data_IF_810882728588
#
_entry.id   IF_810882728588
#
_cell.length_a   1.000
_cell.length_b   1.000
_cell.length_c   1.000
_cell.angle_alpha   90.00
_cell.angle_beta   90.00
_cell.angle_gamma   90.00
#
_symmetry.space_group_name_H-M   'P 1'
#
loop_
_entity.id
_entity.type
_entity.pdbx_description
1 polymer ?
#
# COMPACT_ATOMS: atom_id res chain seq x y z
N UNK A 1 14.28 10.66 -17.48
CA UNK A 1 13.00 10.60 -17.01
C UNK A 1 12.32 9.57 -17.06
N UNK A 2 11.11 8.97 -16.54
CA UNK A 2 10.71 7.93 -16.64
C UNK A 2 9.13 8.50 -17.26
N UNK A 3 8.64 9.39 -16.27
CA UNK A 3 7.32 10.33 -16.53
C UNK A 3 8.27 11.87 -15.73
N UNK A 4 7.15 12.82 -16.08
CA UNK A 4 7.10 14.41 -15.46
C UNK A 4 6.17 14.42 -14.98
N UNK A 5 5.13 13.35 -14.51
CA UNK A 5 3.92 13.50 -13.02
C UNK A 5 5.00 14.40 -12.17
N UNK A 6 3.74 14.68 -10.46
CA UNK A 6 3.85 15.15 -9.75
C UNK A 6 3.55 13.71 -8.22
N UNK A 7 5.06 13.22 -8.36
CA UNK A 7 4.68 11.27 -7.48
C UNK A 7 4.89 12.31 -6.11
N UNK A 8 4.23 11.52 -5.37
CA UNK A 8 4.58 11.29 -3.96
C UNK A 8 5.53 9.74 -3.91
N UNK A 9 7.14 10.13 -3.69
CA UNK A 9 7.59 8.92 -3.69
C UNK A 9 8.14 8.53 -2.50
N UNK A 10 7.96 7.60 -1.94
CA UNK A 10 8.39 7.17 -0.98
C UNK A 10 9.42 5.50 -0.78
N UNK A 11 10.51 5.31 -0.57
CA UNK A 11 11.02 4.20 -0.51
C UNK A 11 10.21 3.16 0.55
N UNK A 12 9.87 2.42 -1.29
CA UNK A 12 8.85 1.54 -0.28
C UNK A 12 9.21 0.21 -1.64
N UNK A 13 8.92 -1.27 -1.33
CA UNK A 13 9.12 -2.14 -1.51
C UNK A 13 8.83 -2.42 -3.08
N UNK A 14 10.08 -2.84 -3.72
CA UNK A 14 9.42 -3.64 -5.01
C UNK A 14 9.69 -5.07 -4.90
N UNK A 15 8.44 -5.66 -6.23
CA UNK A 15 8.72 -7.10 -5.94
C UNK A 15 8.96 -7.73 -7.47
N UNK A 16 9.33 -8.79 -7.73
CA UNK A 16 10.09 -9.47 -8.70
C UNK A 16 8.94 -10.56 -8.93
N UNK A 17 8.09 -10.72 -9.90
CA UNK A 17 6.85 -11.96 -10.48
C UNK A 17 6.70 -11.89 -11.39
N UNK A 18 6.53 -13.14 -11.98
CA UNK A 18 6.05 -13.81 -13.25
C UNK A 18 7.41 -13.00 -14.62
N UNK A 19 8.39 -12.67 -14.21
CA UNK A 19 9.44 -11.86 -15.45
C UNK A 19 9.32 -10.70 -15.23
N UNK A 20 8.38 -9.71 -14.13
CA UNK A 20 8.11 -8.21 -13.98
C UNK A 20 9.02 -7.85 -12.62
N UNK A 21 9.17 -6.69 -12.62
CA UNK A 21 9.30 -5.62 -11.68
C UNK A 21 7.89 -4.96 -11.41
N UNK A 22 7.44 -4.82 -10.26
CA UNK A 22 6.69 -4.13 -9.63
C UNK A 22 6.49 -3.22 -8.45
N UNK A 23 6.25 -2.26 -8.58
CA UNK A 23 6.59 -1.08 -8.05
C UNK A 23 4.73 0.40 -7.61
N UNK A 24 4.28 -0.15 -5.85
CA UNK A 24 3.66 0.78 -5.92
C UNK A 24 3.90 2.00 -5.87
N UNK A 25 3.06 2.98 -6.08
CA UNK A 25 2.77 4.50 -6.16
C UNK A 25 2.04 5.46 -6.66
N UNK A 26 1.91 6.69 -5.72
CA UNK A 26 1.38 7.46 -5.57
C UNK A 26 1.64 8.57 -6.34
N UNK A 27 0.62 9.45 -7.53
CA UNK A 27 0.51 10.97 -7.83
C UNK A 27 -0.11 11.38 -6.69
N UNK A 28 0.30 12.96 -7.11
CA UNK A 28 -0.47 14.58 -6.51
C UNK A 28 -1.26 14.97 -7.70
N UNK A 29 -2.04 14.18 -8.36
CA UNK A 29 -2.91 15.23 -9.73
C UNK A 29 -4.11 14.56 -9.69
N UNK A 30 -4.48 14.35 -8.59
CA UNK A 30 -6.49 14.24 -7.71
C UNK A 30 -6.43 15.69 -7.10
N UNK A 31 -7.88 15.85 -7.02
CA UNK A 31 -8.15 16.82 -6.01
C UNK A 31 -8.21 17.22 -4.64
N UNK A 32 -7.80 18.52 -4.39
CA UNK A 32 -7.52 18.77 -2.73
C UNK A 32 -6.05 18.84 -2.43
N UNK A 33 -5.95 19.07 -1.05
CA UNK A 33 -4.40 19.41 -0.55
C UNK A 33 -3.65 18.00 0.03
N UNK A 34 -2.90 18.26 0.70
CA UNK A 34 -1.47 17.24 0.38
C UNK A 34 -2.37 15.66 1.04
N UNK A 35 -1.83 14.66 0.88
CA UNK A 35 -3.20 13.45 1.22
C UNK A 35 -4.10 12.98 0.52
N UNK A 36 -5.08 14.55 0.08
CA UNK A 36 -6.45 13.68 -0.51
C UNK A 36 -6.78 14.15 -1.83
N UNK A 37 -5.10 14.57 -2.38
CA UNK A 37 -5.07 14.35 -3.51
C UNK A 37 -3.90 13.31 -4.44
N UNK A 38 -3.67 12.66 -3.95
CA UNK A 38 -3.11 11.13 -3.83
C UNK A 38 -4.09 10.31 -4.60
N UNK A 39 -3.48 9.91 -5.83
CA UNK A 39 -3.95 8.87 -6.60
C UNK A 39 -3.14 7.91 -6.58
N UNK A 40 -3.26 5.86 -6.21
CA UNK A 40 -2.50 4.85 -6.16
C UNK A 40 -2.65 4.65 -7.41
N UNK A 41 -1.63 3.87 -7.79
CA UNK A 41 -1.21 3.31 -8.95
C UNK A 41 -0.15 2.34 -9.16
N UNK A 42 0.03 0.97 -9.84
CA UNK A 42 1.41 0.23 -9.92
C UNK A 42 2.20 0.81 -11.28
N UNK A 43 3.07 0.64 -10.99
CA UNK A 43 4.33 0.36 -12.06
C UNK A 43 4.91 -1.02 -12.54
N UNK A 44 4.97 -1.19 -13.60
CA UNK A 44 5.96 -2.37 -13.59
C UNK A 44 6.17 -2.52 -14.88
N UNK A 45 7.99 -3.40 -15.02
CA UNK A 45 8.17 -3.40 -16.36
C UNK A 45 8.98 -5.01 -16.29
N UNK A 46 9.75 -5.42 -17.95
CA UNK A 46 10.16 -6.84 -17.73
C UNK A 46 11.46 -6.69 -17.09
N UNK A 47 11.91 -7.52 -16.17
CA UNK A 47 13.09 -7.74 -16.14
C UNK A 47 14.19 -7.68 -16.62
N UNK A 48 14.33 -7.99 -17.61
CA UNK A 48 14.61 -7.92 -18.75
C UNK A 48 15.09 -6.09 -19.97
N UNK A 49 14.39 -5.51 -19.55
CA UNK A 49 14.13 -4.30 -20.52
C UNK A 49 15.09 -3.60 -19.51
N UNK A 50 15.18 -2.21 -20.79
CA UNK A 50 15.84 -1.51 -20.50
C UNK A 50 15.18 -0.32 -19.11
N UNK A 51 15.54 -0.48 -17.77
CA UNK A 51 14.46 0.12 -16.73
C UNK A 51 15.11 1.68 -16.83
N UNK A 52 15.50 2.26 -17.26
CA UNK A 52 15.89 3.26 -17.99
C UNK A 52 15.27 4.19 -18.76
N UNK A 53 14.63 3.25 -19.97
CA UNK A 53 13.67 3.80 -20.82
C UNK A 53 11.93 3.98 -20.21
N UNK A 54 11.56 5.01 -20.65
CA UNK A 54 9.85 5.49 -19.79
C UNK A 54 9.08 4.40 -20.94
N UNK A 55 9.54 3.90 -22.46
CA UNK A 55 8.92 3.12 -22.91
C UNK A 55 9.15 1.51 -22.20
N UNK A 56 10.03 0.57 -21.39
CA UNK A 56 9.57 -0.45 -20.60
C UNK A 56 9.04 -0.16 -19.95
N UNK A 57 8.33 0.80 -19.12
CA UNK A 57 7.07 0.71 -18.13
C UNK A 57 5.83 0.59 -18.20
N UNK A 58 5.02 0.60 -18.01
CA UNK A 58 3.75 0.20 -17.64
C UNK A 58 3.12 0.39 -16.40
N UNK A 59 2.13 1.88 -16.87
CA UNK A 59 1.56 1.97 -15.47
C UNK A 59 0.05 1.71 -15.69
N UNK A 60 -0.79 1.20 -14.47
CA UNK A 60 -2.17 0.97 -14.48
C UNK A 60 -2.88 2.43 -14.50
N UNK A 61 -4.51 2.21 -14.55
CA UNK A 61 -5.10 3.44 -13.78
C UNK A 61 -4.80 3.96 -12.69
N UNK A 62 -5.80 5.01 -12.61
CA UNK A 62 -4.67 5.83 -11.04
C UNK A 62 -5.89 5.69 -10.10
N UNK A 63 -6.05 5.51 -8.95
CA UNK A 63 -7.28 4.89 -7.93
C UNK A 63 -7.08 6.72 -7.22
N UNK A 64 -8.18 7.48 -7.79
CA UNK A 64 -8.17 8.30 -6.75
C UNK A 64 -9.02 8.71 -5.43
N UNK A 65 -8.89 9.31 -4.53
CA UNK A 65 -10.01 8.99 -3.38
C UNK A 65 -11.42 9.25 -3.69
N UNK A 66 -12.05 8.28 -2.97
CA UNK A 66 -13.49 9.01 -2.86
C UNK A 66 -13.73 9.23 -1.60
N UNK A 67 -14.97 10.72 -0.89
CA UNK A 67 -14.78 11.25 -0.14
C UNK A 67 -15.95 10.37 1.14
N UNK A 68 -16.79 9.29 -0.07
CA UNK A 68 -17.34 8.59 1.23
C UNK A 68 -17.40 6.89 1.67
N UNK A 69 -16.00 6.72 1.12
CA UNK A 69 -14.84 6.25 2.04
C UNK A 69 -15.17 6.04 3.42
N UNK A 70 -14.89 4.77 4.16
CA UNK A 70 -15.49 4.61 5.55
C UNK A 70 -16.29 5.34 6.07
N UNK A 71 -17.24 6.06 6.00
CA UNK A 71 -18.02 6.46 6.44
C UNK A 71 -18.00 8.10 6.00
N UNK A 72 -16.88 8.59 5.23
CA UNK A 72 -16.63 9.72 5.14
C UNK A 72 -14.88 10.24 5.30
N UNK A 73 -14.80 9.11 6.21
CA UNK A 73 -13.49 9.21 6.96
C UNK A 73 -11.99 9.44 6.72
N UNK A 74 -12.34 8.68 4.92
CA UNK A 74 -10.85 8.31 4.54
C UNK A 74 -10.60 9.92 4.13
N UNK A 75 -9.34 9.86 4.39
CA UNK A 75 -8.67 11.11 3.77
C UNK A 75 -8.17 10.90 2.76
N UNK A 76 -7.09 9.86 2.21
CA UNK A 76 -6.25 9.81 1.12
C UNK A 76 -5.70 8.15 1.29
N UNK A 77 -5.10 8.17 0.15
CA UNK A 77 -3.74 6.89 -0.28
C UNK A 77 -2.40 7.49 0.54
N UNK A 78 -1.82 7.01 0.99
CA UNK A 78 -0.49 6.76 1.30
C UNK A 78 0.69 6.12 0.36
N UNK A 79 1.68 5.43 1.14
CA UNK A 79 2.68 4.73 1.03
C UNK A 79 2.41 3.22 0.68
N UNK A 80 2.25 2.57 -0.89
CA UNK A 80 1.82 1.02 -0.92
C UNK A 80 3.46 0.54 -1.43
N UNK A 81 3.08 -1.08 -0.67
CA UNK A 81 3.54 -2.26 -0.85
C UNK A 81 3.59 -3.10 -2.66
N UNK A 82 4.20 -2.93 -3.48
CA UNK A 82 3.51 -4.06 -4.82
C UNK A 82 4.15 -5.56 -3.56
N UNK A 83 3.11 -5.86 -3.67
CA UNK A 83 3.25 -7.69 -2.83
C UNK A 83 2.48 -8.76 -3.22
N UNK A 84 3.14 -9.77 -3.75
CA UNK A 84 2.23 -11.06 -4.21
C UNK A 84 1.41 -11.92 -3.20
N UNK A 85 0.03 -12.12 -3.36
CA UNK A 85 -0.59 -12.86 -2.87
C UNK A 85 -0.18 -14.18 -3.11
N UNK A 86 -0.92 -14.82 -2.17
CA UNK A 86 -1.22 -16.66 -1.90
C UNK A 86 -1.60 -17.50 -3.28
N UNK A 87 -2.53 -16.51 -4.23
CA UNK A 87 -3.16 -16.93 -5.28
C UNK A 87 -2.09 -16.29 -6.63
N UNK A 88 -1.21 -15.86 -6.52
CA UNK A 88 0.02 -15.74 -7.32
C UNK A 88 -0.31 -14.48 -8.15
N UNK A 89 -1.20 -13.30 -7.47
CA UNK A 89 -1.51 -12.17 -8.36
C UNK A 89 -0.87 -11.22 -7.53
N UNK A 90 -0.59 -9.83 -8.41
CA UNK A 90 -0.12 -8.68 -7.08
C UNK A 90 -0.53 -7.41 -7.11
N UNK A 91 -1.28 -6.94 -5.53
CA UNK A 91 -1.49 -6.39 -5.19
C UNK A 91 -0.77 -5.28 -4.58
N UNK A 92 -1.29 -3.73 -4.62
CA UNK A 92 -0.89 -3.08 -3.74
C UNK A 92 -1.34 -3.05 -2.66
N UNK A 93 -0.71 -3.03 -1.44
CA UNK A 93 -1.34 -3.33 -0.44
C UNK A 93 -0.60 -1.84 0.26
N UNK A 94 -1.64 -0.84 0.52
CA UNK A 94 -1.09 0.69 1.24
C UNK A 94 -1.60 1.36 2.59
N UNK A 95 -0.63 1.98 3.11
CA UNK A 95 -1.12 3.02 4.37
C UNK A 95 -2.58 3.84 3.77
N UNK A 96 -3.00 4.35 4.29
CA UNK A 96 -4.21 4.86 4.42
C UNK A 96 -4.41 6.38 5.92
N UNK A 97 -4.65 7.35 5.32
CA UNK A 97 -4.85 8.23 6.38
C UNK A 97 -6.59 8.20 6.55
N UNK A 98 -6.60 7.31 7.58
CA UNK A 98 -7.81 7.29 8.55
C UNK A 98 -8.08 7.15 9.62
N UNK A 99 -8.46 8.02 10.48
CA UNK A 99 -8.46 8.99 11.61
C UNK A 99 -9.36 8.69 13.01
N UNK A 100 -10.56 8.01 12.45
CA UNK A 100 -12.01 7.31 12.97
C UNK A 100 -11.73 5.88 13.45
N UNK A 101 -11.89 5.21 14.18
CA UNK A 101 -11.56 4.11 14.80
C UNK A 101 -10.04 3.28 14.76
N UNK A 102 -10.46 1.71 14.70
CA UNK A 102 -9.26 1.00 14.24
C UNK A 102 -8.39 1.51 13.06
N UNK A 103 -6.81 1.47 13.15
CA UNK A 103 -6.44 1.38 12.48
C UNK A 103 -6.36 0.45 10.94
N UNK A 104 -5.96 1.39 9.82
CA UNK A 104 -6.39 0.10 8.26
C UNK A 104 -5.45 0.81 7.52
N UNK A 105 -5.60 -0.39 6.97
CA UNK A 105 -4.85 -0.28 5.33
C UNK A 105 -5.48 -0.80 4.31
N UNK A 106 -4.94 -0.70 3.32
CA UNK A 106 -5.89 -0.84 1.90
C UNK A 106 -5.42 -2.09 0.76
N UNK A 107 -6.04 -2.91 0.80
CA UNK A 107 -5.50 -4.02 -0.58
C UNK A 107 -6.34 -3.16 -2.18
N UNK A 108 -5.20 -2.60 -3.10
CA UNK A 108 -5.92 -2.89 -4.57
C UNK A 108 -5.16 -3.82 -5.52
N UNK A 109 -6.08 -4.65 -5.88
CA UNK A 109 -6.09 -5.44 -6.96
C UNK A 109 -5.29 -4.87 -8.22
N UNK A 110 -4.25 -5.90 -8.96
CA UNK A 110 -3.54 -5.12 -10.03
C UNK A 110 -3.95 -6.78 -11.26
N UNK A 111 -3.93 -6.12 -11.94
CA UNK A 111 -4.32 -6.83 -13.61
C UNK A 111 -3.09 -7.61 -13.89
N UNK A 112 -2.69 -8.76 -14.23
CA UNK A 112 -1.18 -10.03 -14.43
C UNK A 112 -0.47 -8.95 -15.38
N UNK A 113 -0.86 -8.15 -16.64
CA UNK A 113 -0.70 -7.04 -17.57
C UNK A 113 -0.02 -5.91 -17.05
N UNK A 114 -0.50 -5.00 -15.64
CA UNK A 114 0.10 -4.30 -15.02
C UNK A 114 -0.74 -2.70 -15.64
N UNK A 115 -2.12 -3.10 -16.15
CA UNK A 115 -3.14 -2.02 -16.88
C UNK A 115 -3.89 -1.73 -15.73
N UNK A 116 -4.64 -2.17 -15.20
CA UNK A 116 -5.92 -2.26 -14.09
C UNK A 116 -5.18 -2.28 -12.87
N UNK A 117 -5.67 -1.15 -11.87
CA UNK A 117 -6.13 -0.66 -10.38
C UNK A 117 -7.46 -1.52 -10.27
N UNK A 118 -7.96 -2.54 -9.19
CA UNK A 118 -9.76 -2.25 -8.87
C UNK A 118 -9.24 -2.29 -7.33
N UNK A 119 -10.05 -1.09 -6.64
CA UNK A 119 -10.34 -1.04 -5.39
C UNK A 119 -11.86 -1.19 -5.33
N UNK A 120 -12.32 -2.65 -4.68
CA UNK A 120 -13.53 -2.68 -3.84
C UNK A 120 -13.28 -1.86 -2.61
N UNK A 121 -13.96 -1.28 -2.02
CA UNK A 121 -14.18 -0.45 -0.52
C UNK A 121 -14.84 -1.18 0.56
N UNK A 122 -15.96 -2.16 -0.07
CA UNK A 122 -16.53 -3.07 1.04
C UNK A 122 -14.94 -4.01 1.89
N UNK A 123 -14.22 -4.56 0.52
CA UNK A 123 -13.36 -5.73 0.92
C UNK A 123 -11.59 -5.05 0.83
N UNK A 124 -11.65 -4.04 0.71
CA UNK A 124 -10.02 -3.79 -0.12
C UNK A 124 -10.06 -2.95 1.55
N UNK A 125 -10.58 -2.56 2.16
CA UNK A 125 -10.09 -1.89 3.56
C UNK A 125 -9.71 -3.31 4.29
N UNK A 126 -8.96 -2.94 5.29
CA UNK A 126 -8.61 -4.01 6.92
C UNK A 126 -8.10 -3.51 7.77
N UNK A 127 -8.23 -4.53 8.52
CA UNK A 127 -7.96 -3.84 9.69
C UNK A 127 -6.62 -3.80 10.26
N UNK A 128 -5.43 -3.12 10.27
CA UNK A 128 -3.88 -3.53 10.39
C UNK A 128 -3.22 -2.45 11.12
N UNK A 129 -3.65 -3.04 12.60
CA UNK A 129 -2.31 -2.08 13.45
C UNK A 129 -0.83 -1.69 12.75
N UNK A 130 -1.22 -0.08 13.20
CA UNK A 130 0.00 0.69 12.59
C UNK A 130 -0.16 0.85 10.65
N UNK A 131 -1.59 0.94 9.89
CA UNK A 131 -1.88 0.82 8.92
C UNK A 131 -1.71 2.31 8.65
N UNK A 132 -2.09 3.69 9.79
CA UNK A 132 -1.88 4.82 9.32
C UNK A 132 -0.43 5.54 9.95
N UNK A 133 1.20 4.56 9.59
CA UNK A 133 2.04 4.93 9.44
C UNK A 133 2.52 4.11 8.04
N UNK A 134 3.70 3.97 7.97
CA UNK A 134 4.23 3.34 6.97
C UNK A 134 5.03 1.86 7.43
N UNK A 135 4.60 1.07 6.77
CA UNK A 135 4.94 -0.57 6.80
C UNK A 135 5.65 -0.99 5.71
N UNK A 136 6.51 -2.32 6.08
CA UNK A 136 7.45 -2.71 4.57
C UNK A 136 6.49 -4.18 4.58
N UNK A 137 6.49 -4.44 3.71
CA UNK A 137 6.12 -6.48 3.77
C UNK A 137 6.83 -6.98 3.39
N UNK A 138 7.03 -8.53 3.62
CA UNK A 138 8.11 -9.22 3.17
C UNK A 138 7.24 -10.83 3.32
N UNK A 139 7.55 -11.54 1.86
CA UNK A 139 7.16 -12.89 2.25
C UNK A 139 8.39 -13.82 2.55
N UNK A 140 8.28 -14.44 3.84
CA UNK A 140 8.60 -15.76 4.01
C UNK A 140 8.71 -17.52 3.72
N UNK A 141 9.52 -17.24 2.05
CA UNK A 141 9.26 -18.61 1.86
C UNK A 141 9.69 -19.85 2.83
N UNK A 142 10.32 -19.72 3.77
CA UNK A 142 10.40 -20.83 4.63
C UNK A 142 8.90 -21.16 5.19
N UNK A 143 8.32 -20.02 6.25
CA UNK A 143 7.54 -20.49 6.96
C UNK A 143 6.28 -19.77 6.15
N UNK A 144 6.32 -19.76 4.73
CA UNK A 144 5.13 -19.36 4.28
C UNK A 144 4.06 -18.03 4.81
N UNK A 145 4.38 -17.35 5.32
CA UNK A 145 4.07 -16.14 5.88
C UNK A 145 4.32 -15.01 5.62
N UNK A 146 3.73 -13.89 5.79
CA UNK A 146 4.02 -12.32 4.95
C UNK A 146 4.34 -11.76 6.20
N UNK A 147 5.37 -11.25 6.55
CA UNK A 147 5.93 -10.33 7.70
C UNK A 147 6.07 -8.96 7.44
N UNK A 148 5.50 -8.17 8.37
CA UNK A 148 5.56 -6.86 8.54
C UNK A 148 6.77 -6.21 9.82
N UNK A 149 6.84 -5.07 9.83
CA UNK A 149 7.56 -3.91 10.88
C UNK A 149 6.50 -3.00 10.70
N UNK A 150 5.84 -2.52 11.68
CA UNK A 150 4.43 -1.22 11.95
C UNK A 150 4.88 -0.89 13.09
N UNK A 151 4.16 0.56 13.83
CA UNK A 151 3.73 1.39 14.41
C UNK A 151 2.60 1.27 15.19
N UNK A 152 2.06 -0.01 15.84
CA UNK A 152 0.43 0.32 16.32
C UNK A 152 0.18 1.37 17.84
N UNK A 153 -0.46 2.00 17.04
CA UNK A 153 -0.85 2.88 18.44
C UNK A 153 -1.66 2.01 19.66
N UNK A 154 -0.99 1.95 20.52
CA UNK A 154 -1.23 0.81 21.83
C UNK A 154 -2.08 2.03 22.71
N UNK A 155 -3.07 1.09 23.77
CA UNK A 155 -3.83 2.08 24.92
C UNK A 155 -3.24 2.84 25.42
N UNK A 156 -1.89 2.60 25.75
CA UNK A 156 -1.43 3.69 26.64
C UNK A 156 -0.71 5.01 25.94
N UNK A 157 -1.40 5.02 23.98
CA UNK A 157 -0.46 5.89 23.26
C UNK A 157 -1.77 6.41 22.62
N UNK A 158 -2.42 6.64 23.40
CA UNK A 158 -3.83 7.17 22.21
C UNK A 158 -3.55 8.92 22.28
N UNK A 159 -3.73 9.30 20.43
CA UNK A 159 -4.07 10.41 20.08
C UNK A 159 -4.87 10.83 18.76
N UNK A 160 -5.88 11.49 18.59
CA UNK A 160 -6.58 12.39 17.43
C UNK A 160 -6.29 11.77 16.28
N UNK A 161 -4.46 11.79 16.04
CA UNK A 161 -4.05 11.26 14.69
C UNK A 161 -3.25 10.36 14.91
N UNK A 162 -3.79 8.63 14.78
CA UNK A 162 -2.92 7.62 14.83
C UNK A 162 -1.73 7.68 14.02
N UNK A 163 -1.63 8.66 13.09
CA UNK A 163 -0.05 8.26 12.30
C UNK A 163 0.76 9.53 12.69
N UNK A 164 0.72 10.46 14.02
CA UNK A 164 1.28 11.10 14.84
C UNK A 164 2.17 9.64 15.77
N UNK A 165 1.44 8.90 16.18
CA UNK A 165 1.98 8.06 17.34
C UNK A 165 2.78 6.49 16.76
N UNK A 166 4.24 6.88 17.22
CA UNK A 166 5.25 6.19 16.62
C UNK A 166 6.51 5.81 17.85
N UNK A 167 5.82 5.39 19.07
CA UNK A 167 6.50 5.00 20.71
C UNK A 167 6.09 3.92 20.50
N UNK A 168 5.52 2.81 19.68
CA UNK A 168 5.79 1.40 19.72
C UNK A 168 6.11 0.82 17.97
N UNK A 169 7.41 -0.25 18.03
CA UNK A 169 7.25 -0.59 17.17
C UNK A 169 6.69 -2.72 16.86
N UNK A 170 5.92 -3.18 16.11
CA UNK A 170 5.27 -4.34 16.25
C UNK A 170 5.83 -5.28 15.21
N UNK A 171 6.34 -6.66 15.56
CA UNK A 171 6.72 -7.46 14.21
C UNK A 171 5.21 -8.19 14.21
N UNK A 172 4.63 -8.20 13.06
CA UNK A 172 3.46 -8.79 12.36
C UNK A 172 3.90 -9.57 11.35
N UNK A 173 2.86 -10.85 11.38
CA UNK A 173 3.12 -11.90 10.73
C UNK A 173 1.30 -11.65 10.10
N UNK A 174 1.02 -12.82 8.73
CA UNK A 174 -0.47 -12.58 7.92
C UNK A 174 0.22 -14.30 6.94
N UNK A 175 -0.66 -14.83 6.80
CA UNK A 175 -0.92 -16.02 6.45
C UNK A 175 -1.62 -15.46 4.82
N UNK A 176 -2.48 -14.47 4.79
CA UNK A 176 -3.31 -13.96 3.41
C UNK A 176 -3.61 -12.70 3.22
N UNK A 177 -2.52 -11.74 3.61
CA UNK A 177 -2.57 -9.99 3.91
C UNK A 177 -3.97 -9.62 4.94
N UNK A 178 -4.40 -10.19 4.89
CA UNK A 178 -6.25 -9.56 5.67
C UNK A 178 -5.82 -9.48 6.85
N UNK A 179 -5.02 -10.62 7.59
CA UNK A 179 -5.64 -10.85 8.93
C UNK A 179 -4.11 -10.80 9.33
N UNK A 180 -3.87 -9.77 10.77
CA UNK A 180 -2.71 -9.52 10.87
C UNK A 180 -2.32 -10.17 12.58
N UNK A 181 -1.42 -10.67 12.47
CA UNK A 181 -1.06 -11.44 13.91
C UNK A 181 -0.26 -10.46 14.59
N UNK A 182 -0.22 -9.44 15.90
CA UNK A 182 1.15 -9.49 15.99
C UNK A 182 2.09 -10.29 16.61
N UNK A 183 3.05 -10.44 17.02
CA UNK A 183 4.09 -11.24 17.66
C UNK A 183 4.62 -11.22 18.47
N UNK A 184 5.30 -9.84 18.72
CA UNK A 184 6.16 -8.74 19.34
C UNK A 184 5.99 -7.50 19.29
N UNK A 185 6.27 -6.66 20.58
CA UNK A 185 5.71 -4.91 20.46
C UNK A 185 7.45 -4.84 21.30
#
# INVERSE_FOLDING_TARGET
LIDDGKYHCAPVPVVIHDGRIWRAMEDAMGPGGWGSHFRAFMMSAPVDSDLLKAESWVSSNHIGRDPQWLGGQFRGWLEGNAVVTPAGRVVDMLRVDYRAGSEKAAIIEISGDGKEAKFDPETGFIDFPGGAKKFTIRFDPVTKMYWTLSNPVLPQHQDPDPGRVRNAMALMRSADLRQWEIRSI
#
